data_IF_780293900522
#
_entry.id   IF_780293900522
#
_cell.length_a   1.000
_cell.length_b   1.000
_cell.length_c   1.000
_cell.angle_alpha   90.00
_cell.angle_beta   90.00
_cell.angle_gamma   90.00
#
_symmetry.space_group_name_H-M   'P 1'
#
loop_
_entity.id
_entity.type
_entity.pdbx_description
1 polymer ?
#
# COMPACT_ATOMS: atom_id res chain seq x y z
N UNK A 1 0.14 24.56 -40.25
CA UNK A 1 -0.88 25.12 -39.07
C UNK A 1 -1.75 23.93 -39.26
N UNK A 2 -1.75 23.05 -37.93
CA UNK A 2 -3.19 21.94 -37.59
C UNK A 2 -4.43 22.24 -38.34
N UNK A 3 -5.35 21.79 -38.97
CA UNK A 3 -6.47 22.38 -39.51
C UNK A 3 -7.25 21.77 -38.07
N UNK A 4 -8.66 23.04 -37.62
CA UNK A 4 -8.86 22.92 -36.45
C UNK A 4 -9.81 21.80 -36.91
N UNK A 5 -10.18 21.05 -38.00
CA UNK A 5 -11.15 20.32 -38.23
C UNK A 5 -10.62 18.92 -38.24
N UNK A 6 -9.29 18.61 -38.09
CA UNK A 6 -8.64 17.62 -38.05
C UNK A 6 -8.17 17.10 -36.02
N UNK A 7 -7.79 18.13 -35.54
CA UNK A 7 -7.63 18.36 -34.57
C UNK A 7 -8.74 17.99 -33.81
N UNK A 8 -9.80 18.59 -34.09
CA UNK A 8 -11.42 18.36 -33.20
C UNK A 8 -11.79 16.67 -33.54
N UNK A 9 -11.42 15.99 -34.51
CA UNK A 9 -11.50 14.68 -34.73
C UNK A 9 -10.56 14.06 -33.77
N UNK A 10 -9.26 14.16 -33.72
CA UNK A 10 -8.60 13.50 -32.94
C UNK A 10 -8.88 13.73 -31.27
N UNK A 11 -9.27 14.57 -31.24
CA UNK A 11 -9.90 15.06 -29.54
C UNK A 11 -11.15 14.35 -29.02
N UNK A 12 -12.22 14.53 -30.29
CA UNK A 12 -12.94 13.51 -29.91
C UNK A 12 -12.61 11.97 -29.64
N UNK A 13 -11.80 11.32 -30.81
CA UNK A 13 -11.39 9.98 -30.57
C UNK A 13 -10.58 10.06 -28.97
N UNK A 14 -9.62 10.61 -28.54
CA UNK A 14 -9.22 10.54 -27.37
C UNK A 14 -10.33 10.41 -26.32
N UNK A 15 -11.29 11.79 -26.12
CA UNK A 15 -11.76 11.52 -24.95
C UNK A 15 -13.18 10.35 -25.34
N UNK A 16 -13.08 9.46 -26.22
CA UNK A 16 -13.96 8.16 -26.28
C UNK A 16 -13.26 7.00 -25.43
N UNK A 17 -11.44 7.32 -26.44
CA UNK A 17 -10.38 6.39 -26.19
C UNK A 17 -10.31 6.36 -23.85
N UNK A 18 -10.49 7.71 -24.11
CA UNK A 18 -10.43 8.35 -22.51
C UNK A 18 -11.42 7.28 -21.18
N UNK A 19 -12.65 7.71 -22.17
CA UNK A 19 -14.12 7.26 -21.24
C UNK A 19 -14.27 5.53 -21.08
N UNK A 20 -13.31 4.62 -22.10
CA UNK A 20 -13.48 3.30 -22.36
C UNK A 20 -12.41 3.12 -21.14
N UNK A 21 -11.03 3.28 -21.20
CA UNK A 21 -9.99 3.06 -20.43
C UNK A 21 -10.24 3.56 -18.71
N UNK A 22 -11.40 4.55 -18.26
CA UNK A 22 -11.75 5.28 -17.19
C UNK A 22 -12.38 3.78 -16.39
N UNK A 23 -13.45 3.49 -17.48
CA UNK A 23 -14.21 2.22 -17.20
C UNK A 23 -13.55 0.94 -16.87
N UNK A 24 -12.75 0.96 -17.55
CA UNK A 24 -11.93 -0.40 -17.40
C UNK A 24 -11.12 -0.64 -16.31
N UNK A 25 -10.60 1.08 -15.98
CA UNK A 25 -9.82 1.04 -14.45
C UNK A 25 -10.62 0.64 -13.36
N UNK A 26 -11.86 1.23 -13.62
CA UNK A 26 -12.78 1.06 -11.70
C UNK A 26 -13.25 -0.38 -11.99
N UNK A 27 -13.24 -0.78 -12.77
CA UNK A 27 -13.64 -2.28 -13.24
C UNK A 27 -12.19 -3.16 -12.38
N UNK A 28 -10.71 -2.75 -12.67
CA UNK A 28 -9.68 -3.11 -12.16
C UNK A 28 -9.10 -2.92 -10.53
N UNK A 29 -9.67 -1.77 -10.52
CA UNK A 29 -10.04 -1.32 -9.26
C UNK A 29 -10.92 -1.99 -7.95
N UNK A 30 -12.21 -1.98 -8.61
CA UNK A 30 -12.92 -2.91 -7.76
C UNK A 30 -12.80 -4.01 -7.31
N UNK A 31 -11.98 -4.23 -8.42
CA UNK A 31 -11.88 -6.30 -8.62
C UNK A 31 -10.13 -6.69 -7.46
N UNK A 32 -9.52 -5.43 -7.26
CA UNK A 32 -7.95 -5.56 -6.79
C UNK A 32 -8.94 -4.98 -5.30
N UNK A 33 -9.60 -4.04 -4.74
CA UNK A 33 -9.87 -3.60 -3.32
C UNK A 33 -10.46 -4.53 -2.77
N UNK A 34 -11.53 -5.74 -3.80
CA UNK A 34 -11.78 -7.18 -3.17
C UNK A 34 -11.11 -7.95 -2.37
N UNK A 35 -9.66 -8.41 -3.54
CA UNK A 35 -8.89 -9.18 -3.22
C UNK A 35 -8.42 -8.85 -2.61
N UNK A 36 -7.74 -7.23 -2.32
CA UNK A 36 -6.83 -7.12 -0.74
C UNK A 36 -7.74 -6.64 0.48
N UNK A 37 -8.83 -6.63 0.46
CA UNK A 37 -9.84 -6.55 1.73
C UNK A 37 -10.01 -8.35 2.45
N UNK A 38 -9.97 -9.33 1.57
CA UNK A 38 -9.53 -10.44 1.90
C UNK A 38 -8.11 -10.89 2.42
N UNK A 39 -7.23 -10.45 1.38
CA UNK A 39 -6.29 -10.51 2.55
C UNK A 39 -5.50 -9.82 3.31
N UNK A 40 -6.04 -8.53 3.58
CA UNK A 40 -6.09 -7.83 4.61
C UNK A 40 -6.64 -8.75 5.91
N UNK A 41 -7.47 -8.68 6.10
CA UNK A 41 -8.13 -10.06 7.11
C UNK A 41 -7.77 -11.16 7.45
N UNK A 42 -7.62 -12.04 6.17
CA UNK A 42 -7.12 -13.18 6.00
C UNK A 42 -5.19 -12.76 7.03
N UNK A 43 -5.08 -12.25 6.05
CA UNK A 43 -3.21 -12.56 6.32
C UNK A 43 -2.30 -11.18 6.77
N UNK A 44 -2.65 -10.28 6.35
CA UNK A 44 -1.91 -9.01 6.67
C UNK A 44 -2.08 -8.87 8.03
N UNK A 45 -2.99 -8.09 8.80
CA UNK A 45 -3.83 -7.98 10.18
C UNK A 45 -3.20 -9.10 11.38
N UNK A 46 -3.45 -10.23 10.66
CA UNK A 46 -3.09 -11.07 11.87
C UNK A 46 -1.07 -11.01 12.03
N UNK A 47 -0.64 -10.86 11.13
CA UNK A 47 0.88 -11.29 10.68
C UNK A 47 1.25 -10.02 11.42
N UNK A 48 1.09 -8.91 11.61
CA UNK A 48 0.88 -7.36 12.07
C UNK A 48 0.62 -7.34 13.48
N UNK A 49 -0.62 -7.94 13.72
CA UNK A 49 -0.73 -8.58 15.19
C UNK A 49 0.50 -9.29 16.04
N UNK A 50 0.97 -10.68 15.45
CA UNK A 50 1.81 -11.71 15.32
C UNK A 50 2.81 -10.40 15.96
N UNK A 51 3.64 -9.75 15.35
CA UNK A 51 4.53 -9.02 15.36
C UNK A 51 4.55 -7.90 16.59
N UNK A 52 3.62 -7.38 16.58
CA UNK A 52 3.19 -6.95 17.98
C UNK A 52 3.91 -7.20 19.34
N UNK A 53 2.77 -8.27 19.42
CA UNK A 53 3.12 -9.28 20.00
C UNK A 53 4.68 -9.83 20.70
N UNK A 54 5.40 -10.03 19.52
CA UNK A 54 6.66 -10.15 19.53
C UNK A 54 7.30 -9.32 19.74
N UNK A 55 6.97 -7.86 19.30
CA UNK A 55 7.86 -7.13 19.84
C UNK A 55 7.72 -6.71 21.25
N UNK A 56 6.48 -6.57 21.50
CA UNK A 56 6.41 -6.25 22.94
C UNK A 56 7.34 -7.51 23.92
N UNK A 57 7.36 -8.35 23.73
CA UNK A 57 8.06 -9.62 24.14
C UNK A 57 9.57 -9.06 24.51
N UNK A 58 9.69 -8.75 23.39
CA UNK A 58 11.60 -7.94 23.11
C UNK A 58 11.90 -6.47 23.67
N UNK A 59 10.84 -5.74 24.42
CA UNK A 59 10.29 -4.74 25.08
C UNK A 59 10.09 -3.14 23.98
N UNK A 60 9.91 -3.28 22.59
CA UNK A 60 9.43 -2.84 21.83
C UNK A 60 7.66 -2.48 21.49
N UNK A 61 7.50 -1.51 22.21
CA UNK A 61 6.40 -0.93 22.02
C UNK A 61 6.08 -0.75 21.07
N UNK A 62 5.09 -1.13 19.95
CA UNK A 62 3.77 -0.90 19.20
C UNK A 62 2.93 -1.44 19.11
N UNK A 63 1.37 -0.61 18.57
CA UNK A 63 0.03 -0.71 18.93
C UNK A 63 0.23 -0.97 16.92
N UNK A 64 -1.29 -2.51 16.64
CA UNK A 64 -1.77 -2.30 15.74
C UNK A 64 -2.89 -1.42 15.21
N UNK A 65 -3.61 -0.89 14.28
CA UNK A 65 -4.34 -0.11 13.63
C UNK A 65 -4.90 -0.35 12.83
N UNK A 66 -6.19 -0.57 12.37
CA UNK A 66 -6.48 -0.96 11.18
C UNK A 66 -7.66 0.20 10.51
N UNK A 67 -7.08 1.36 9.94
CA UNK A 67 -7.38 1.75 9.34
C UNK A 67 -8.37 1.36 7.97
N UNK A 68 -9.67 2.02 7.63
CA UNK A 68 -10.10 1.26 6.71
C UNK A 68 -9.19 1.48 5.35
N UNK A 69 -9.43 0.11 4.97
CA UNK A 69 -8.78 -0.23 3.44
C UNK A 69 -6.84 -0.47 3.47
N UNK A 70 -6.67 -0.73 5.42
CA UNK A 70 -4.94 -0.71 5.59
C UNK A 70 -4.98 -1.31 6.96
N UNK A 71 -3.36 -1.69 7.30
CA UNK A 71 -3.38 -1.79 8.63
C UNK A 71 -1.81 -1.12 8.76
N UNK A 72 -1.83 -0.95 9.76
CA UNK A 72 -0.48 0.12 10.22
C UNK A 72 0.23 -0.56 11.89
N UNK A 73 0.91 -0.63 12.55
CA UNK A 73 1.91 -0.79 12.84
C UNK A 73 2.93 0.47 13.66
N UNK A 74 2.37 0.89 15.15
CA UNK A 74 2.57 2.54 15.36
C UNK A 74 3.48 2.22 16.41
N UNK A 75 4.79 2.74 17.04
CA UNK A 75 5.25 3.03 18.06
C UNK A 75 4.40 3.78 19.03
N UNK A 76 3.98 3.31 20.39
CA UNK A 76 3.68 3.53 21.37
C UNK A 76 4.55 4.73 22.20
N UNK A 77 6.16 4.54 22.02
CA UNK A 77 7.02 5.66 22.58
C UNK A 77 7.27 6.67 21.62
N UNK A 78 6.99 6.68 19.97
CA UNK A 78 7.44 7.77 19.36
C UNK A 78 5.79 7.52 18.21
N UNK A 79 4.72 8.54 18.06
CA UNK A 79 3.74 7.85 17.40
C UNK A 79 3.89 8.05 16.18
N UNK A 80 4.66 8.73 15.83
CA UNK A 80 4.99 9.55 14.32
C UNK A 80 5.99 8.19 13.43
N UNK A 81 7.04 7.82 14.44
CA UNK A 81 7.40 6.11 13.57
C UNK A 81 6.17 5.00 13.38
N UNK A 82 5.72 4.67 12.13
CA UNK A 82 5.08 3.82 11.76
C UNK A 82 5.34 2.92 10.45
N UNK A 83 4.99 1.49 10.28
CA UNK A 83 4.60 1.17 8.90
C UNK A 83 3.05 0.97 8.82
N UNK A 84 2.79 1.23 7.80
CA UNK A 84 1.39 1.19 7.02
C UNK A 84 1.47 0.62 6.14
N UNK A 85 0.57 -0.08 5.81
CA UNK A 85 0.13 -0.91 4.28
C UNK A 85 -1.28 -0.51 3.84
N UNK A 86 -1.05 -0.16 2.66
CA UNK A 86 -2.85 0.29 2.37
C UNK A 86 -2.52 -0.28 0.77
N UNK A 87 -3.90 0.11 -0.34
CA UNK A 87 -4.00 -0.37 -1.74
C UNK A 87 -3.71 0.96 -2.39
N UNK A 88 -2.91 1.11 -3.01
CA UNK A 88 -2.61 2.04 -3.63
C UNK A 88 -3.42 2.06 -5.05
N UNK A 89 -4.75 2.76 -4.89
CA UNK A 89 -5.76 2.82 -6.27
C UNK A 89 -5.21 3.84 -7.36
N UNK A 90 -4.13 4.58 -7.25
CA UNK A 90 -3.47 5.50 -8.11
C UNK A 90 -2.52 4.95 -9.08
N UNK A 91 -2.11 4.09 -8.59
CA UNK A 91 -1.44 2.79 -9.74
C UNK A 91 -2.15 1.79 -10.67
N UNK A 92 -1.84 1.79 -11.97
CA UNK A 92 -2.48 1.18 -12.86
C UNK A 92 -1.93 0.02 -13.61
N UNK A 93 -1.80 -0.98 -12.31
CA UNK A 93 -3.07 -1.92 -12.27
C UNK A 93 -2.74 -1.43 -10.69
N UNK A 94 -4.25 -1.40 -9.97
CA UNK A 94 -3.85 -1.21 -8.12
C UNK A 94 -2.89 -2.33 -7.88
N UNK A 95 -2.25 -1.91 -6.29
CA UNK A 95 -0.98 -2.48 -6.19
C UNK A 95 -1.17 -2.19 -4.76
N UNK A 96 -0.95 -3.31 -3.55
CA UNK A 96 -0.44 -2.69 -2.28
C UNK A 96 1.34 -1.93 -1.96
N UNK A 97 1.01 -0.87 -1.17
CA UNK A 97 1.76 0.17 -0.51
C UNK A 97 2.33 0.12 0.37
N UNK A 98 3.50 0.12 0.67
CA UNK A 98 3.97 0.40 2.35
C UNK A 98 4.46 1.37 2.39
N UNK A 99 4.23 2.31 3.60
CA UNK A 99 4.58 3.42 3.62
C UNK A 99 5.53 3.26 5.12
N UNK A 100 6.55 3.76 5.39
CA UNK A 100 7.33 3.79 6.67
C UNK A 100 7.33 5.47 7.00
N UNK A 101 7.02 5.72 8.12
CA UNK A 101 7.54 6.67 8.42
C UNK A 101 8.61 6.65 9.75
N UNK A 102 9.06 7.46 9.54
CA UNK A 102 10.37 7.96 11.06
C UNK A 102 10.98 8.91 11.56
N UNK A 103 11.12 9.23 12.29
CA UNK A 103 11.38 10.03 13.19
C UNK A 103 12.93 10.21 13.17
N UNK A 104 13.76 11.06 12.62
CA UNK A 104 15.35 11.08 13.03
C UNK A 104 15.41 13.01 13.52
N UNK A 105 15.88 13.19 14.60
CA UNK A 105 15.78 14.37 15.62
C UNK A 105 14.26 14.99 15.51
N UNK A 106 14.87 15.79 14.91
CA UNK A 106 13.65 17.26 14.38
C UNK A 106 13.25 16.90 12.61
N UNK A 107 13.39 15.73 12.34
CA UNK A 107 12.99 15.25 11.15
C UNK A 107 12.20 14.39 10.48
N UNK A 108 10.99 14.60 9.84
CA UNK A 108 10.34 13.27 9.58
C UNK A 108 10.86 12.85 8.12
N UNK A 109 11.33 11.17 7.97
CA UNK A 109 11.81 10.89 7.12
C UNK A 109 10.28 9.54 6.53
N UNK A 110 9.67 9.42 5.12
CA UNK A 110 8.83 8.61 4.91
C UNK A 110 9.31 8.21 3.65
N UNK A 111 9.18 6.62 3.90
CA UNK A 111 9.63 6.09 2.34
C UNK A 111 8.61 5.53 1.90
N UNK A 112 7.85 5.39 0.67
CA UNK A 112 6.82 3.94 0.04
C UNK A 112 7.66 3.35 -0.76
N UNK A 113 6.98 2.02 -0.64
CA UNK A 113 7.51 0.74 -1.44
C UNK A 113 6.59 0.34 -1.54
N UNK A 114 6.66 -0.61 -2.93
CA UNK A 114 5.89 -2.05 -3.06
C UNK A 114 6.37 -3.37 -2.65
N UNK A 115 5.21 -3.91 -2.17
CA UNK A 115 5.68 -5.41 -1.92
C UNK A 115 6.25 -5.94 -2.75
N UNK A 116 7.39 -7.08 -2.94
CA UNK A 116 8.15 -7.70 -4.02
C UNK A 116 6.96 -9.16 -3.83
N UNK A 117 6.50 -8.72 -5.06
CA UNK A 117 6.01 -10.24 -5.88
C UNK A 117 4.62 -9.65 -6.04
N UNK A 118 4.57 -8.36 -5.72
CA UNK A 118 2.59 -7.67 -5.87
C UNK A 118 2.86 -7.69 -7.19
N UNK A 119 2.97 -8.47 -8.45
CA UNK A 119 2.72 -8.07 -9.64
C UNK A 119 1.29 -8.26 -9.85
N UNK A 120 0.12 -7.31 -9.88
CA UNK A 120 -1.14 -7.25 -10.32
C UNK A 120 -1.96 -8.72 -9.97
N UNK A 121 -1.86 -10.08 -9.85
CA UNK A 121 -2.15 -10.86 -9.58
C UNK A 121 -1.60 -12.31 -8.71
N UNK A 122 -0.41 -12.00 -8.22
CA UNK A 122 -0.18 -12.85 -7.36
C UNK A 122 -0.70 -12.31 -6.24
N UNK A 123 -1.17 -13.20 -5.44
CA UNK A 123 -1.56 -13.68 -4.41
C UNK A 123 -1.08 -13.02 -3.24
N UNK A 124 -0.61 -11.89 -2.54
CA UNK A 124 -0.14 -11.86 -1.58
C UNK A 124 0.46 -12.66 -0.37
N UNK A 125 0.92 -13.42 -0.17
CA UNK A 125 1.02 -14.53 0.81
C UNK A 125 1.41 -13.90 2.32
N UNK A 126 1.18 -14.49 3.39
CA UNK A 126 1.59 -14.49 4.84
C UNK A 126 3.03 -14.12 4.73
N UNK A 127 4.34 -14.83 3.94
CA UNK A 127 5.19 -14.70 3.86
C UNK A 127 6.00 -13.16 3.40
N UNK A 128 5.05 -13.03 2.52
CA UNK A 128 5.58 -11.58 1.87
C UNK A 128 5.59 -10.67 2.52
N UNK A 129 4.28 -10.83 3.89
CA UNK A 129 4.45 -9.59 4.44
C UNK A 129 5.33 -9.87 5.93
N UNK A 130 5.49 -11.16 6.14
CA UNK A 130 6.80 -11.14 7.00
C UNK A 130 7.64 -10.55 6.92
N UNK A 131 8.59 -11.00 5.52
CA UNK A 131 9.55 -10.77 4.70
C UNK A 131 9.53 -9.19 4.76
N UNK A 132 8.67 -8.75 4.78
CA UNK A 132 8.46 -7.22 4.30
C UNK A 132 8.85 -6.11 5.61
N UNK A 133 7.71 -7.17 7.00
CA UNK A 133 7.98 -7.04 7.92
C UNK A 133 9.39 -6.64 9.00
N UNK A 134 10.09 -8.04 8.55
CA UNK A 134 11.28 -8.19 9.25
C UNK A 134 12.59 -6.92 8.15
N UNK A 135 12.44 -6.83 7.22
CA UNK A 135 12.85 -6.40 6.32
C UNK A 135 13.02 -4.05 6.73
N UNK A 136 11.27 -3.80 7.57
CA UNK A 136 11.36 -2.70 8.04
C UNK A 136 11.90 -1.97 9.01
N UNK A 137 11.47 -3.45 10.13
CA UNK A 137 11.41 -3.12 11.20
C UNK A 137 12.99 -3.58 12.02
N UNK A 138 14.41 -3.57 11.15
CA UNK A 138 15.46 -3.22 11.42
C UNK A 138 15.68 -2.69 11.58
N UNK A 139 15.62 -1.01 11.82
CA UNK A 139 16.27 0.27 12.34
C UNK A 139 15.40 0.27 13.75
N UNK A 140 14.43 -0.26 14.09
CA UNK A 140 14.33 -0.49 15.70
C UNK A 140 14.64 -1.61 16.21
N UNK A 141 15.35 -2.67 15.64
CA UNK A 141 15.74 -3.72 16.25
C UNK A 141 16.84 -3.83 16.79
N UNK A 142 17.85 -2.92 16.30
CA UNK A 142 18.94 -2.67 16.94
C UNK A 142 19.22 -1.77 18.69
#
# INVERSE_FOLDING_TARGET
>A
MADVAVVRKRVKTAIEQARREQAERRGRVTEATKAYDGFLEDAAIPVFKMFANILKSEGLHFEVMTPAGGVRLQSERQRDDCIEMELDTTADPPQPLVTITRVRGSRIVRSDRCIKGSNSLVQLAEEDVIEMLLEELRPWLL
#
